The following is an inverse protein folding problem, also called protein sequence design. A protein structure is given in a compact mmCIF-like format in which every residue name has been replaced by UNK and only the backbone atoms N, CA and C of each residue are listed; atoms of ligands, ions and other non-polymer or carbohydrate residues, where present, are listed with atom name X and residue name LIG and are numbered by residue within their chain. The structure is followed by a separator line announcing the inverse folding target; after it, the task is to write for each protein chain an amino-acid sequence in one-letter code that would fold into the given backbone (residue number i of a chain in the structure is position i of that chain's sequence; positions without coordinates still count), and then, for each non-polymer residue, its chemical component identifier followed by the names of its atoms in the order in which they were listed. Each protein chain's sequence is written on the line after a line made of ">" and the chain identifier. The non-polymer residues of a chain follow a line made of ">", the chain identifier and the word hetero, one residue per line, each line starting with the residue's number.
data_IF_290479913304
#
_entry.id   IF_290479913304
#
_cell.length_a   1.000
_cell.length_b   1.000
_cell.length_c   1.000
_cell.angle_alpha   90.00
_cell.angle_beta   90.00
_cell.angle_gamma   90.00
#
_symmetry.space_group_name_H-M   'P 1'
#
loop_
_entity.id
_entity.type
_entity.pdbx_description
1 polymer ?
#
# COMPACT_ATOMS: atom_id res chain seq x y z
N UNK A 1 -25.10 -10.14 33.72
CA UNK A 1 -23.48 -9.84 33.88
C UNK A 1 -22.57 -9.80 32.94
N UNK A 2 -23.10 -8.33 32.20
CA UNK A 2 -22.76 -7.87 30.52
C UNK A 2 -21.47 -6.95 30.82
N UNK A 3 -20.34 -7.59 31.46
CA UNK A 3 -19.39 -6.53 31.90
C UNK A 3 -18.20 -7.18 31.22
N UNK A 4 -17.99 -7.89 30.66
CA UNK A 4 -16.51 -8.34 30.13
C UNK A 4 -16.21 -8.36 28.34
N UNK A 5 -17.14 -7.97 27.57
CA UNK A 5 -17.33 -7.85 26.08
C UNK A 5 -17.16 -6.28 26.16
N UNK A 6 -16.94 -5.30 26.64
CA UNK A 6 -17.20 -3.77 25.99
C UNK A 6 -15.77 -3.54 26.16
N UNK A 7 -14.49 -3.75 26.71
CA UNK A 7 -13.46 -3.78 26.69
C UNK A 7 -12.25 -4.22 25.53
N UNK A 8 -12.62 -4.04 24.99
CA UNK A 8 -11.83 -3.93 23.22
C UNK A 8 -12.79 -3.11 22.36
N UNK A 9 -13.69 -2.58 22.57
CA UNK A 9 -14.26 -1.82 21.70
C UNK A 9 -14.54 -0.51 21.44
N UNK A 10 -13.74 0.24 22.61
CA UNK A 10 -13.29 1.92 23.10
C UNK A 10 -12.05 2.08 22.86
N UNK A 11 -11.02 1.48 21.87
CA UNK A 11 -9.92 1.96 21.35
C UNK A 11 -9.84 2.78 20.48
N UNK A 12 -11.00 2.86 19.57
CA UNK A 12 -11.14 2.98 18.19
C UNK A 12 -11.58 4.72 17.60
N UNK A 13 -12.22 5.17 18.70
CA UNK A 13 -12.72 6.34 17.79
C UNK A 13 -11.14 7.55 17.08
N UNK A 14 -11.07 6.78 16.06
CA UNK A 14 -10.53 6.82 14.84
C UNK A 14 -10.82 8.45 14.53
N UNK A 15 -9.92 10.00 14.34
CA UNK A 15 -10.36 10.50 13.73
C UNK A 15 -10.26 10.49 11.95
N UNK A 16 -11.08 11.63 11.15
CA UNK A 16 -11.03 11.53 9.97
C UNK A 16 -9.70 11.67 8.81
N UNK A 17 -8.57 12.74 9.80
CA UNK A 17 -7.28 12.90 9.90
C UNK A 17 -6.47 11.41 10.05
N UNK A 18 -6.85 10.99 10.95
CA UNK A 18 -6.51 9.18 10.73
C UNK A 18 -6.27 8.54 9.40
N UNK A 19 -7.87 8.53 8.98
CA UNK A 19 -8.37 7.44 8.26
C UNK A 19 -7.39 8.20 6.62
N UNK A 20 -7.68 9.49 6.86
CA UNK A 20 -6.80 9.92 5.67
C UNK A 20 -5.78 9.75 5.02
N UNK A 21 -4.70 9.80 6.40
CA UNK A 21 -3.14 9.51 6.28
C UNK A 21 -3.20 8.17 6.28
N UNK A 22 -3.80 7.07 7.00
CA UNK A 22 -3.76 5.94 6.09
C UNK A 22 -4.63 5.35 4.68
N UNK A 23 -5.26 6.29 4.33
CA UNK A 23 -5.64 5.92 2.85
C UNK A 23 -4.37 6.35 1.55
N UNK A 24 -3.90 7.79 2.08
CA UNK A 24 -2.67 8.17 1.28
C UNK A 24 -1.38 7.85 1.69
N UNK A 25 -0.97 7.62 2.89
CA UNK A 25 0.66 7.28 3.21
C UNK A 25 0.30 5.79 4.06
N UNK A 26 0.14 5.16 4.38
CA UNK A 26 -0.05 3.60 5.50
C UNK A 26 1.25 2.96 5.01
N UNK A 27 2.06 2.88 5.29
CA UNK A 27 3.40 1.98 5.82
C UNK A 27 2.87 1.02 6.66
N UNK A 28 2.97 -0.50 6.17
CA UNK A 28 2.18 -1.61 6.79
C UNK A 28 2.48 -1.82 8.58
N UNK A 29 1.49 -1.90 9.17
CA UNK A 29 1.15 -2.34 10.58
C UNK A 29 0.78 -3.17 10.31
N UNK A 30 1.86 -4.86 9.89
CA UNK A 30 1.17 -6.09 9.87
C UNK A 30 1.26 -6.54 11.23
N UNK A 31 -0.10 -6.57 12.28
CA UNK A 31 -0.79 -7.21 13.21
C UNK A 31 -0.82 -8.96 12.30
N UNK A 32 -0.31 -9.56 12.62
CA UNK A 32 -0.55 -11.05 12.19
C UNK A 32 -2.16 -11.33 12.77
N UNK A 33 -3.11 -10.78 11.47
CA UNK A 33 -4.95 -10.69 11.37
C UNK A 33 -4.99 -12.05 11.10
N UNK A 34 -5.79 -12.88 11.77
CA UNK A 34 -6.39 -14.24 11.24
C UNK A 34 -7.57 -14.11 10.51
N UNK A 35 -7.17 -14.34 9.03
CA UNK A 35 -8.63 -14.01 8.37
C UNK A 35 -9.62 -14.69 8.40
N UNK A 36 -10.93 -13.98 8.67
CA UNK A 36 -12.33 -14.73 9.11
C UNK A 36 -12.18 -15.70 7.69
N UNK A 37 -12.70 -16.64 8.06
CA UNK A 37 -13.34 -17.88 7.00
C UNK A 37 -14.15 -19.21 7.62
N UNK A 38 -14.88 -19.57 6.50
CA UNK A 38 -15.86 -20.47 7.19
C UNK A 38 -15.51 -21.37 8.05
N UNK A 39 -14.16 -22.10 8.03
CA UNK A 39 -13.41 -23.16 8.97
C UNK A 39 -13.49 -22.00 10.47
N UNK A 40 -13.14 -20.66 10.45
CA UNK A 40 -13.38 -19.69 11.59
C UNK A 40 -14.25 -20.06 12.34
N UNK A 41 -15.41 -19.61 11.42
CA UNK A 41 -16.62 -19.55 11.68
C UNK A 41 -17.23 -20.96 12.42
N UNK A 42 -16.80 -22.08 11.39
CA UNK A 42 -17.56 -23.17 11.98
C UNK A 42 -16.86 -23.77 13.46
N UNK A 43 -14.96 -23.20 13.61
CA UNK A 43 -14.68 -23.72 15.05
C UNK A 43 -15.18 -23.08 15.75
N UNK A 44 -15.42 -21.65 15.40
CA UNK A 44 -16.09 -21.01 17.09
C UNK A 44 -17.25 -21.18 17.55
N UNK A 45 -18.09 -21.93 15.86
CA UNK A 45 -19.60 -22.08 16.55
C UNK A 45 -19.66 -23.92 17.03
N UNK A 46 -19.15 -24.57 16.99
CA UNK A 46 -18.52 -25.72 17.53
C UNK A 46 -17.93 -25.80 19.01
N UNK A 47 -16.60 -24.76 19.17
CA UNK A 47 -16.55 -24.18 20.39
C UNK A 47 -17.84 -23.56 21.67
N UNK A 48 -18.30 -23.10 21.22
CA UNK A 48 -19.53 -22.57 21.79
C UNK A 48 -20.56 -23.16 22.41
N UNK A 49 -20.94 -24.14 21.06
CA UNK A 49 -21.93 -25.04 20.89
C UNK A 49 -21.52 -26.08 22.54
N UNK A 50 -20.56 -26.38 22.30
CA UNK A 50 -19.66 -27.22 23.79
C UNK A 50 -19.41 -26.70 24.80
N UNK A 51 -18.74 -25.03 24.77
CA UNK A 51 -18.80 -24.48 25.85
C UNK A 51 -20.10 -23.53 27.13
N UNK A 52 -21.49 -24.18 25.99
CA UNK A 52 -22.46 -23.91 26.53
C UNK A 52 -22.86 -24.62 27.75
N UNK A 53 -22.47 -26.04 27.42
CA UNK A 53 -22.12 -26.95 28.89
C UNK A 53 -21.42 -27.19 29.86
N UNK A 54 -20.32 -26.26 29.96
CA UNK A 54 -19.22 -26.29 30.68
C UNK A 54 -19.56 -24.80 31.67
N UNK A 55 -19.43 -25.18 33.12
CA UNK A 55 -19.43 -24.24 33.88
C UNK A 55 -18.42 -23.03 33.59
N UNK A 56 -18.27 -21.57 33.69
CA UNK A 56 -17.56 -20.62 33.64
C UNK A 56 -16.14 -20.79 33.56
N UNK A 57 -15.24 -21.66 34.33
CA UNK A 57 -14.28 -21.73 34.84
C UNK A 57 -13.46 -23.16 34.31
N UNK A 58 -14.57 -23.87 33.58
CA UNK A 58 -13.82 -24.96 32.89
C UNK A 58 -14.06 -24.79 31.37
N UNK A 59 -14.18 -23.76 30.11
CA UNK A 59 -14.95 -23.58 29.16
C UNK A 59 -13.25 -23.65 28.47
N UNK A 60 -13.57 -24.53 27.28
CA UNK A 60 -12.12 -24.39 26.53
C UNK A 60 -11.84 -23.30 26.01
N UNK A 61 -10.65 -22.89 26.10
CA UNK A 61 -10.01 -21.89 25.50
C UNK A 61 -10.03 -22.23 24.02
N UNK A 62 -9.94 -21.35 22.91
CA UNK A 62 -10.09 -21.32 21.37
C UNK A 62 -8.55 -22.36 20.88
N UNK A 63 -7.47 -21.72 21.42
CA UNK A 63 -6.21 -22.90 20.89
C UNK A 63 -6.35 -23.89 21.74
N UNK A 64 -6.54 -24.17 22.87
CA UNK A 64 -6.94 -25.71 23.32
C UNK A 64 -7.81 -26.55 22.75
N UNK A 65 -8.96 -26.28 22.51
CA UNK A 65 -9.85 -26.52 21.84
C UNK A 65 -9.70 -26.80 20.71
N UNK A 66 -8.87 -26.01 19.59
CA UNK A 66 -8.25 -26.74 18.02
C UNK A 66 -6.84 -27.63 18.14
N UNK A 67 -6.44 -27.52 19.18
CA UNK A 67 -5.28 -28.79 19.41
C UNK A 67 -5.82 -30.08 20.03
N UNK A 68 -6.90 -29.81 20.65
CA UNK A 68 -7.68 -31.17 21.28
C UNK A 68 -8.57 -32.08 19.90
N UNK A 69 -9.31 -31.24 19.62
CA UNK A 69 -9.97 -31.56 18.70
C UNK A 69 -9.98 -31.33 17.10
N UNK A 70 -8.34 -30.80 16.71
CA UNK A 70 -7.91 -30.83 15.20
C UNK A 70 -8.74 -31.83 14.01
N UNK A 71 -8.19 -33.06 14.45
CA UNK A 71 -8.95 -34.14 13.89
C UNK A 71 -9.93 -34.09 13.20
N UNK A 72 -10.96 -34.40 14.25
CA UNK A 72 -12.65 -34.59 14.09
C UNK A 72 -13.07 -32.90 13.56
N UNK A 73 -12.40 -32.15 13.67
CA UNK A 73 -13.33 -30.70 13.26
C UNK A 73 -13.06 -30.55 11.47
N UNK A 74 -11.98 -31.23 11.31
CA UNK A 74 -11.22 -31.18 10.64
C UNK A 74 -12.43 -32.00 9.08
N UNK A 75 -12.56 -33.38 9.82
CA UNK A 75 -13.41 -34.48 9.08
C UNK A 75 -15.23 -33.99 9.30
N UNK A 76 -15.57 -32.98 10.42
CA UNK A 76 -16.90 -32.84 10.36
C UNK A 76 -16.81 -31.57 9.47
N UNK A 77 -16.20 -31.11 8.98
CA UNK A 77 -16.02 -29.79 7.81
C UNK A 77 -16.17 -30.15 6.75
N UNK A 78 -15.30 -31.16 6.33
CA UNK A 78 -15.42 -32.16 4.75
C UNK A 78 -16.63 -32.29 4.45
N UNK A 79 -17.90 -32.79 5.45
CA UNK A 79 -18.77 -33.32 5.13
C UNK A 79 -19.85 -32.29 5.03
N UNK A 80 -19.53 -31.28 5.32
CA UNK A 80 -20.63 -30.14 5.47
C UNK A 80 -20.96 -29.73 4.04
N UNK A 81 -22.38 -29.75 3.55
CA UNK A 81 -22.87 -29.02 1.88
C UNK A 81 -22.69 -27.88 1.49
N UNK A 82 -22.18 -27.98 0.43
CA UNK A 82 -22.72 -26.56 -0.21
C UNK A 82 -23.16 -25.55 0.57
N UNK A 83 -24.50 -25.97 1.10
CA UNK A 83 -25.71 -24.96 1.30
C UNK A 83 -25.33 -25.09 3.01
N UNK A 84 -24.82 -25.59 3.47
CA UNK A 84 -24.21 -25.69 4.89
C UNK A 84 -22.80 -24.65 5.22
N UNK A 85 -22.15 -24.80 3.63
CA UNK A 85 -21.01 -23.71 3.72
C UNK A 85 -21.48 -22.10 3.31
N UNK A 86 -22.90 -21.95 2.61
CA UNK A 86 -22.95 -20.54 2.34
C UNK A 86 -23.81 -19.94 3.28
N UNK A 87 -25.05 -21.04 4.92
CA UNK A 87 -25.19 -20.48 5.55
C UNK A 87 -24.41 -20.09 6.61
N UNK A 88 -23.14 -20.11 6.65
CA UNK A 88 -21.59 -19.25 7.57
C UNK A 88 -21.44 -18.30 6.50
N UNK A 89 -22.13 -17.93 5.30
CA UNK A 89 -21.54 -16.32 4.62
C UNK A 89 -22.89 -15.46 5.32
N UNK A 90 -24.05 -16.47 5.19
CA UNK A 90 -25.54 -15.18 5.70
C UNK A 90 -25.47 -15.23 7.19
N UNK A 91 -24.92 -15.91 7.79
CA UNK A 91 -24.42 -15.80 9.04
C UNK A 91 -23.61 -14.43 9.59
N UNK A 92 -22.81 -14.34 8.61
CA UNK A 92 -21.13 -13.22 8.39
C UNK A 92 -22.30 -12.11 7.81
N UNK A 93 -22.64 -12.00 7.08
CA UNK A 93 -23.58 -10.83 6.21
C UNK A 93 -24.67 -9.97 6.91
N UNK A 94 -25.09 -11.21 8.12
CA UNK A 94 -26.42 -10.46 8.94
C UNK A 94 -25.18 -10.05 10.14
N UNK A 95 -23.92 -10.34 10.47
CA UNK A 95 -23.19 -9.96 11.61
C UNK A 95 -22.80 -8.42 11.18
N UNK A 96 -22.28 -8.84 9.76
CA UNK A 96 -22.13 -7.30 9.37
C UNK A 96 -22.95 -5.94 9.33
N UNK A 97 -24.38 -6.55 9.21
CA UNK A 97 -25.34 -5.61 9.06
C UNK A 97 -25.62 -4.56 10.64
N UNK A 98 -25.78 -6.24 11.67
CA UNK A 98 -25.89 -5.93 12.87
C UNK A 98 -25.21 -5.21 13.63
N UNK A 99 -23.53 -5.48 13.42
CA UNK A 99 -22.57 -4.48 13.50
C UNK A 99 -22.28 -2.76 13.20
N UNK A 100 -22.79 -2.82 12.13
CA UNK A 100 -21.94 -1.63 11.05
C UNK A 100 -20.97 -2.08 10.28
N UNK A 101 -20.30 -3.06 10.48
CA UNK A 101 -19.16 -3.52 9.77
C UNK A 101 -19.21 -3.34 8.19
N UNK A 102 -18.42 -3.01 7.57
CA UNK A 102 -17.91 -3.04 6.25
C UNK A 102 -17.12 -3.90 5.94
N UNK A 103 -16.54 -3.93 4.90
CA UNK A 103 -15.72 -5.16 4.79
C UNK A 103 -15.81 -6.35 3.16
N UNK A 104 -15.01 -6.68 2.88
CA UNK A 104 -14.80 -7.78 2.13
C UNK A 104 -13.85 -8.73 1.93
N UNK A 105 -14.02 -9.93 1.35
CA UNK A 105 -13.00 -10.89 1.29
C UNK A 105 -13.18 -11.56 0.41
N UNK A 106 -12.08 -12.10 -0.13
CA UNK A 106 -11.53 -13.41 -1.37
C UNK A 106 -10.88 -14.37 -1.01
N UNK A 107 -11.40 -15.31 -1.56
CA UNK A 107 -10.82 -16.89 -0.93
C UNK A 107 -10.89 -17.73 -2.27
N UNK A 108 -9.60 -17.92 -2.56
CA UNK A 108 -9.44 -18.49 -4.32
C UNK A 108 -8.65 -19.88 -3.65
N UNK A 109 -8.27 -20.53 -4.78
CA UNK A 109 -7.77 -22.14 -4.68
C UNK A 109 -6.57 -21.91 -4.35
N UNK A 110 -5.62 -22.91 -3.59
CA UNK A 110 -4.23 -22.90 -3.44
C UNK A 110 -3.21 -23.57 -4.63
N UNK A 111 -4.00 -24.56 -5.30
CA UNK A 111 -3.17 -25.20 -6.40
C UNK A 111 -4.16 -25.70 -7.31
N UNK A 112 -3.74 -26.62 -7.98
CA UNK A 112 -4.10 -26.94 -9.76
C UNK A 112 -4.87 -27.93 -9.30
N UNK A 113 -4.93 -28.64 -8.27
CA UNK A 113 -5.82 -30.31 -7.77
C UNK A 113 -7.13 -29.67 -6.98
N UNK A 114 -7.17 -28.43 -6.82
CA UNK A 114 -8.72 -27.83 -6.30
C UNK A 114 -9.30 -27.59 -7.58
N UNK A 115 -10.45 -28.23 -7.32
CA UNK A 115 -11.69 -27.45 -8.69
C UNK A 115 -12.87 -26.16 -7.93
N UNK A 116 -12.69 -25.79 -6.68
CA UNK A 116 -13.31 -24.53 -6.23
C UNK A 116 -13.10 -23.51 -6.47
N UNK A 117 -13.60 -23.07 -7.03
CA UNK A 117 -14.20 -21.42 -7.87
C UNK A 117 -13.90 -20.48 -6.93
N UNK A 118 -13.63 -19.08 -7.26
CA UNK A 118 -13.12 -18.13 -6.38
C UNK A 118 -14.35 -17.47 -5.64
N UNK A 119 -14.16 -17.63 -4.29
CA UNK A 119 -15.48 -16.84 -3.46
C UNK A 119 -15.03 -15.51 -2.86
N UNK A 120 -16.48 -14.80 -3.53
CA UNK A 120 -16.44 -13.26 -3.15
C UNK A 120 -17.11 -12.87 -2.02
N UNK A 121 -16.89 -11.95 -1.45
CA UNK A 121 -17.93 -11.29 -0.34
C UNK A 121 -17.58 -10.14 -0.09
N UNK A 122 -18.68 -9.00 -0.55
CA UNK A 122 -18.21 -7.53 -0.36
C UNK A 122 -19.48 -7.07 -0.06
N UNK A 123 -19.92 -6.19 1.41
CA UNK A 123 -20.90 -5.34 1.40
C UNK A 123 -20.75 -4.57 0.57
N UNK A 124 -22.01 -3.12 0.51
CA UNK A 124 -22.27 -2.63 -0.53
C UNK A 124 -21.29 -1.68 -0.67
N UNK A 125 -21.01 -1.12 0.42
CA UNK A 125 -19.82 0.01 0.69
C UNK A 125 -18.62 0.14 0.50
N UNK A 126 -17.69 -1.86 0.75
CA UNK A 126 -16.45 -1.81 0.52
C UNK A 126 -17.00 -1.92 -1.13
N UNK A 127 -17.57 -3.22 -1.69
CA UNK A 127 -18.03 -2.72 -3.03
C UNK A 127 -17.55 -1.20 -3.92
N UNK A 128 -18.18 -0.52 -3.39
CA UNK A 128 -18.48 0.81 -4.23
C UNK A 128 -16.63 1.43 -3.70
N UNK A 129 -16.59 1.36 -2.48
CA UNK A 129 -14.63 1.50 -2.50
C UNK A 129 -14.17 0.87 -3.34
N UNK A 130 -14.05 -0.48 -3.49
CA UNK A 130 -13.25 -1.14 -4.46
C UNK A 130 -13.30 -1.05 -5.80
N UNK A 131 -14.76 -0.29 -6.29
CA UNK A 131 -14.72 -0.28 -7.66
C UNK A 131 -14.51 1.29 -8.19
N UNK A 132 -14.86 2.08 -7.14
CA UNK A 132 -14.94 3.75 -7.70
C UNK A 132 -13.72 3.98 -6.77
N UNK A 133 -13.03 3.65 -5.09
CA UNK A 133 -11.61 4.66 -5.12
C UNK A 133 -10.43 3.51 -5.34
N UNK A 134 -10.59 2.22 -5.58
CA UNK A 134 -9.68 1.37 -5.68
C UNK A 134 -9.38 1.41 -7.46
N UNK A 135 -10.61 1.26 -8.41
CA UNK A 135 -10.24 0.84 -10.08
C UNK A 135 -10.40 -0.33 -10.14
N UNK A 136 -11.29 -0.88 -8.70
CA UNK A 136 -10.48 -2.57 -9.03
C UNK A 136 -12.37 -3.12 -9.09
N UNK A 137 -11.82 -3.93 -10.02
CA UNK A 137 -13.45 -5.26 -10.14
C UNK A 137 -13.09 -6.20 -9.89
N UNK A 138 -13.83 -6.73 -8.69
CA UNK A 138 -13.90 -7.59 -7.81
C UNK A 138 -13.77 -9.08 -8.51
N UNK A 139 -14.25 -9.18 -9.22
CA UNK A 139 -14.33 -10.49 -9.86
C UNK A 139 -12.96 -10.89 -11.14
N UNK A 140 -12.23 -9.42 -11.20
CA UNK A 140 -11.30 -9.57 -12.11
C UNK A 140 -10.31 -9.85 -11.01
N UNK A 141 -10.15 -9.08 -9.76
CA UNK A 141 -8.93 -8.92 -8.94
C UNK A 141 -9.18 -10.55 -8.74
N UNK A 142 -10.26 -11.31 -7.72
CA UNK A 142 -10.24 -12.85 -7.83
C UNK A 142 -9.48 -13.22 -9.14
N UNK A 143 -9.84 -13.53 -10.37
CA UNK A 143 -9.27 -14.25 -11.21
C UNK A 143 -7.63 -13.81 -11.19
N UNK A 144 -7.33 -12.58 -11.26
CA UNK A 144 -6.04 -12.41 -11.48
C UNK A 144 -4.77 -13.16 -10.06
N UNK A 145 -5.69 -12.81 -8.69
CA UNK A 145 -5.13 -13.41 -7.73
C UNK A 145 -5.22 -14.97 -7.92
N UNK A 146 -6.28 -15.47 -8.25
CA UNK A 146 -5.98 -17.13 -8.11
C UNK A 146 -5.16 -17.44 -9.81
N UNK A 147 -4.97 -16.93 -10.70
CA UNK A 147 -4.10 -17.13 -11.92
C UNK A 147 -2.52 -16.84 -11.02
N UNK A 148 -2.54 -15.87 -10.03
CA UNK A 148 -0.87 -15.79 -9.66
C UNK A 148 -0.93 -16.95 -8.54
N UNK A 149 -1.71 -17.16 -7.87
CA UNK A 149 -1.02 -18.68 -6.95
C UNK A 149 -1.13 -20.19 -7.02
N UNK A 150 -1.99 -20.22 -8.06
CA UNK A 150 -2.02 -21.14 -9.18
C UNK A 150 -1.09 -21.32 -10.07
N UNK A 151 -0.27 -20.15 -10.49
CA UNK A 151 0.77 -20.56 -11.73
C UNK A 151 1.91 -20.32 -11.08
N UNK A 152 2.24 -20.60 -9.51
CA UNK A 152 3.36 -20.73 -8.28
C UNK A 152 4.48 -19.28 -8.91
N UNK A 153 3.72 -18.26 -9.64
CA UNK A 153 4.29 -17.51 -9.65
C UNK A 153 5.11 -16.47 -8.31
N UNK A 154 5.00 -17.04 -7.31
CA UNK A 154 5.26 -16.35 -5.89
C UNK A 154 6.90 -17.28 -6.12
N UNK A 155 7.34 -18.31 -6.48
CA UNK A 155 8.86 -18.43 -7.27
C UNK A 155 9.57 -17.57 -8.17
N UNK A 156 8.45 -17.12 -9.23
CA UNK A 156 9.25 -16.18 -10.17
C UNK A 156 9.12 -14.26 -9.86
N UNK A 157 8.24 -14.67 -8.34
CA UNK A 157 8.64 -13.34 -7.99
C UNK A 157 9.32 -12.31 -7.84
N UNK A 158 10.70 -12.77 -7.73
CA UNK A 158 11.97 -12.41 -7.65
C UNK A 158 12.34 -12.01 -9.67
N UNK A 159 11.93 -12.66 -10.60
CA UNK A 159 12.07 -12.42 -11.75
C UNK A 159 11.04 -12.11 -12.70
N UNK A 160 9.88 -11.52 -11.92
CA UNK A 160 9.10 -10.39 -12.44
C UNK A 160 9.66 -9.17 -12.16
N UNK A 161 10.61 -8.73 -13.39
CA UNK A 161 10.81 -7.26 -14.08
C UNK A 161 9.09 -6.67 -14.15
N UNK A 162 9.42 -6.11 -13.33
CA UNK A 162 8.09 -4.64 -13.74
C UNK A 162 8.05 -4.67 -14.92
N UNK A 163 6.38 -4.98 -14.93
CA UNK A 163 5.60 -5.04 -16.35
C UNK A 163 6.02 -3.82 -16.84
N UNK A 164 7.06 -4.16 -18.47
CA UNK A 164 8.06 -3.54 -19.25
C UNK A 164 7.38 -2.14 -19.96
N UNK A 165 7.29 -0.92 -18.01
CA UNK A 165 6.29 0.38 -18.58
C UNK A 165 6.98 0.84 -19.81
N UNK A 166 6.48 1.16 -21.06
CA UNK A 166 6.94 1.26 -21.94
C UNK A 166 7.75 3.11 -21.78
N UNK A 167 8.75 3.52 -22.43
CA UNK A 167 9.93 4.12 -21.98
C UNK A 167 9.39 5.79 -21.67
N UNK A 168 8.18 5.74 -22.50
CA UNK A 168 7.64 7.11 -21.84
C UNK A 168 6.68 7.25 -20.23
N UNK A 169 6.03 6.19 -19.81
CA UNK A 169 5.17 5.81 -18.72
C UNK A 169 6.62 5.37 -17.54
N UNK A 170 7.82 4.84 -18.14
CA UNK A 170 9.06 5.37 -16.78
C UNK A 170 9.52 6.53 -17.19
N UNK A 171 9.36 7.67 -17.92
CA UNK A 171 10.01 9.19 -18.13
C UNK A 171 9.10 9.89 -17.16
N UNK A 172 7.37 9.45 -17.47
CA UNK A 172 6.41 10.01 -17.03
C UNK A 172 6.44 10.06 -15.57
N UNK A 173 6.43 8.73 -14.58
CA UNK A 173 6.70 8.24 -13.53
C UNK A 173 8.03 8.74 -13.04
N UNK A 174 9.00 8.85 -13.35
CA UNK A 174 9.97 9.81 -12.75
C UNK A 174 9.66 11.25 -12.32
N UNK A 175 9.02 11.50 -13.58
CA UNK A 175 8.36 13.32 -13.58
C UNK A 175 7.63 13.65 -12.88
N UNK A 176 6.24 12.29 -12.52
CA UNK A 176 5.81 12.85 -11.26
C UNK A 176 6.22 13.10 -9.91
N UNK A 177 7.43 11.47 -9.57
CA UNK A 177 7.77 11.45 -8.17
C UNK A 177 8.80 12.66 -7.75
N UNK A 178 9.38 13.30 -8.89
CA UNK A 178 10.25 14.44 -8.61
C UNK A 178 9.89 15.91 -8.67
N UNK A 179 8.48 15.94 -9.23
CA UNK A 179 7.64 16.79 -9.54
C UNK A 179 6.73 16.85 -8.13
N UNK A 180 6.34 15.81 -7.58
CA UNK A 180 5.58 15.80 -6.19
C UNK A 180 6.28 15.55 -4.99
N UNK A 181 7.61 15.62 -5.36
CA UNK A 181 8.65 15.82 -3.72
C UNK A 181 9.08 16.84 -3.73
N UNK A 182 8.91 18.02 -5.18
CA UNK A 182 9.69 19.34 -5.47
C UNK A 182 8.29 20.44 -4.29
N UNK A 183 7.06 19.53 -5.03
CA UNK A 183 5.74 20.73 -3.97
C UNK A 183 5.38 20.24 -2.57
N UNK A 184 6.35 18.72 -2.16
CA UNK A 184 6.01 18.98 -0.97
C UNK A 184 6.81 19.69 -0.42
N UNK A 185 8.32 19.90 0.04
CA UNK A 185 9.23 20.53 -0.07
C UNK A 185 9.05 22.01 0.17
N UNK A 186 8.56 22.22 -1.00
CA UNK A 186 8.31 24.17 -0.83
C UNK A 186 6.95 24.08 -0.06
N UNK A 187 5.95 23.32 -0.41
CA UNK A 187 4.72 23.21 0.69
C UNK A 187 5.29 23.55 2.20
N UNK A 188 6.28 22.48 2.26
CA UNK A 188 6.80 22.57 4.09
C UNK A 188 7.45 23.95 4.38
N UNK A 189 8.06 24.52 3.40
CA UNK A 189 8.88 25.91 3.32
C UNK A 189 8.22 26.89 3.80
N UNK A 190 7.08 27.05 3.11
CA UNK A 190 6.15 28.46 2.86
C UNK A 190 4.94 28.17 3.61
N UNK A 191 5.08 27.56 4.86
CA UNK A 191 3.47 26.60 5.52
C UNK A 191 2.74 28.50 5.80
N UNK A 192 3.08 29.36 5.53
CA UNK A 192 2.13 30.11 5.76
C UNK A 192 2.04 31.66 5.44
N UNK A 193 2.53 31.62 3.59
CA UNK A 193 2.26 32.75 3.13
C UNK A 193 1.80 32.41 2.09
N UNK A 194 0.54 33.27 1.46
CA UNK A 194 -0.17 33.11 0.23
C UNK A 194 0.26 32.07 -1.12
N UNK A 195 -0.57 31.17 -0.69
CA UNK A 195 -0.34 30.15 -2.01
C UNK A 195 0.23 30.92 -2.93
N UNK A 196 1.60 30.15 -3.09
CA UNK A 196 2.82 30.53 -4.28
C UNK A 196 2.02 29.75 -5.09
N UNK A 197 1.69 30.30 -6.44
CA UNK A 197 1.45 29.33 -7.58
C UNK A 197 2.60 28.19 -7.65
N UNK A 198 2.36 27.08 -7.08
CA UNK A 198 2.74 25.61 -7.68
C UNK A 198 3.80 25.68 -8.87
N UNK A 199 4.93 25.87 -8.69
CA UNK A 199 6.33 25.92 -9.32
C UNK A 199 6.36 24.47 -10.11
N UNK A 200 6.54 24.42 -11.37
CA UNK A 200 6.85 23.60 -12.03
C UNK A 200 8.29 23.40 -11.97
N UNK A 201 8.72 21.92 -11.50
CA UNK A 201 10.18 21.83 -12.14
C UNK A 201 10.68 22.01 -13.35
N UNK A 202 11.74 23.30 -13.35
CA UNK A 202 12.54 23.74 -14.11
C UNK A 202 13.83 22.95 -14.79
N UNK A 203 14.01 21.87 -15.23
CA UNK A 203 14.91 21.12 -15.74
C UNK A 203 16.64 21.75 -16.13
N UNK A 204 16.01 23.06 -16.76
CA UNK A 204 16.97 24.14 -17.68
C UNK A 204 17.97 24.98 -16.74
N UNK A 205 17.21 25.59 -16.08
CA UNK A 205 17.72 26.70 -14.90
C UNK A 205 17.43 25.63 -13.78
N UNK A 206 17.51 24.64 -13.69
CA UNK A 206 17.48 23.70 -12.54
C UNK A 206 18.04 24.42 -11.02
N UNK A 207 19.99 24.43 -11.46
CA UNK A 207 20.67 25.47 -10.48
C UNK A 207 19.82 26.70 -9.79
N UNK A 208 19.45 28.10 -10.91
CA UNK A 208 19.16 29.11 -10.39
C UNK A 208 17.83 28.94 -10.09
N UNK A 209 16.66 28.47 -10.47
CA UNK A 209 15.57 28.64 -10.27
C UNK A 209 14.98 27.72 -9.20
N UNK A 210 15.50 26.50 -8.89
CA UNK A 210 15.37 25.24 -7.93
C UNK A 210 16.45 25.68 -6.75
N UNK A 211 17.60 25.41 -7.21
CA UNK A 211 18.42 25.15 -5.87
C UNK A 211 18.91 26.54 -5.24
N UNK A 212 18.83 27.62 -6.00
CA UNK A 212 19.18 28.91 -5.85
C UNK A 212 17.99 29.91 -4.67
N UNK A 213 17.26 29.93 -6.01
CA UNK A 213 16.24 30.61 -5.55
C UNK A 213 15.39 29.75 -4.15
N UNK A 214 14.93 28.27 -4.61
CA UNK A 214 13.92 27.91 -3.37
C UNK A 214 15.07 27.33 -2.07
N UNK A 215 16.69 27.36 -2.52
CA UNK A 215 17.49 26.50 -1.49
C UNK A 215 16.74 25.21 -1.16
N UNK A 216 16.61 24.79 -2.00
CA UNK A 216 16.39 23.27 -1.84
C UNK A 216 16.71 22.33 -3.42
N UNK A 217 17.35 21.04 -3.31
CA UNK A 217 18.59 20.23 -4.20
C UNK A 217 18.07 18.88 -3.90
N UNK A 218 17.88 18.12 -5.13
CA UNK A 218 18.02 17.00 -5.66
C UNK A 218 18.89 16.41 -5.38
N UNK A 219 19.53 15.39 -3.90
CA UNK A 219 20.23 14.75 -3.50
C UNK A 219 20.24 13.29 -3.54
N UNK A 220 21.36 12.20 -4.06
CA UNK A 220 21.16 11.11 -4.44
C UNK A 220 20.73 11.03 -6.29
N UNK A 221 20.82 11.87 -6.97
CA UNK A 221 20.54 11.34 -8.71
C UNK A 221 21.86 10.66 -8.85
N UNK A 222 21.86 9.60 -9.64
CA UNK A 222 22.55 8.72 -10.15
C UNK A 222 23.87 9.38 -10.92
N UNK A 223 25.11 8.99 -10.53
CA UNK A 223 26.41 9.66 -10.63
C UNK A 223 26.66 9.25 -12.40
N UNK A 224 26.26 8.25 -12.80
CA UNK A 224 25.80 7.82 -14.87
C UNK A 224 24.49 8.60 -15.53
N UNK A 225 23.84 9.50 -14.73
CA UNK A 225 22.63 10.17 -15.74
C UNK A 225 22.85 12.06 -15.18
N UNK A 226 24.35 12.02 -14.10
CA UNK A 226 24.72 14.02 -13.95
C UNK A 226 24.64 14.73 -15.56
N UNK A 227 24.74 15.68 -15.48
CA UNK A 227 24.13 16.61 -14.13
C UNK A 227 22.53 16.54 -14.16
N UNK A 228 22.00 16.27 -13.35
CA UNK A 228 20.25 16.92 -12.83
C UNK A 228 19.92 17.55 -14.92
N UNK A 229 18.57 16.71 -14.94
CA UNK A 229 18.38 16.39 -16.65
C UNK A 229 17.16 16.00 -16.41
N UNK A 230 16.20 16.53 -17.49
CA UNK A 230 15.01 15.94 -17.53
C UNK A 230 14.90 14.49 -17.78
N UNK A 231 13.94 13.67 -17.56
CA UNK A 231 14.14 12.24 -17.25
C UNK A 231 14.02 11.91 -18.95
N UNK A 232 13.10 12.68 -19.67
CA UNK A 232 12.62 12.28 -21.16
C UNK A 232 13.98 12.45 -22.28
N UNK A 233 15.33 13.33 -21.85
CA UNK A 233 16.48 13.12 -22.25
C UNK A 233 17.20 12.30 -21.74
N UNK A 234 17.17 11.39 -21.21
CA UNK A 234 17.93 10.20 -20.39
C UNK A 234 18.10 9.11 -21.36
N UNK A 235 16.43 9.19 -22.26
CA UNK A 235 16.57 8.14 -23.62
C UNK A 235 16.96 6.54 -23.48
N UNK A 236 17.31 6.71 -22.69
CA UNK A 236 17.21 5.03 -22.22
C UNK A 236 16.81 4.28 -21.26
N UNK A 237 16.21 2.83 -21.09
CA UNK A 237 15.52 2.37 -19.92
C UNK A 237 16.65 2.11 -18.64
N UNK A 238 17.68 1.44 -19.20
CA UNK A 238 18.96 0.94 -18.36
C UNK A 238 19.21 2.07 -17.46
N UNK A 239 19.44 3.38 -18.29
CA UNK A 239 19.59 4.63 -16.94
C UNK A 239 18.18 5.09 -16.43
N UNK A 240 17.38 4.89 -16.98
CA UNK A 240 16.03 5.46 -16.46
C UNK A 240 15.70 4.26 -14.95
N UNK A 241 15.97 3.19 -15.25
CA UNK A 241 15.50 2.50 -14.07
C UNK A 241 16.00 2.69 -12.47
N UNK A 242 17.59 2.73 -12.74
CA UNK A 242 18.31 2.95 -11.67
C UNK A 242 17.94 4.74 -10.98
N UNK A 243 17.33 5.50 -11.81
CA UNK A 243 17.01 6.75 -11.13
C UNK A 243 15.37 6.47 -10.56
N UNK A 244 14.70 5.44 -11.42
CA UNK A 244 13.07 5.09 -10.41
C UNK A 244 13.32 4.31 -9.14
N UNK A 245 13.86 3.50 -9.10
CA UNK A 245 14.90 2.96 -8.03
C UNK A 245 14.78 3.88 -7.00
N UNK A 246 16.30 4.81 -7.04
CA UNK A 246 16.61 5.69 -6.14
C UNK A 246 15.59 6.48 -6.02
N UNK A 247 14.61 7.02 -6.44
CA UNK A 247 13.47 7.82 -6.12
C UNK A 247 12.62 7.07 -5.68
N UNK A 248 12.38 5.66 -5.62
CA UNK A 248 11.36 5.05 -4.93
C UNK A 248 11.94 4.13 -3.50
N UNK A 249 13.42 4.37 -3.45
CA UNK A 249 13.77 4.01 -2.49
C UNK A 249 14.34 5.23 -1.54
N UNK A 250 14.26 6.16 -1.55
CA UNK A 250 14.73 7.56 -1.04
C UNK A 250 16.01 7.86 -0.83
N UNK A 251 16.58 7.18 -1.72
CA UNK A 251 18.09 7.12 -1.89
C UNK A 251 17.99 8.32 -2.62
N UNK A 252 17.22 8.55 -3.65
CA UNK A 252 17.43 10.57 -4.37
C UNK A 252 16.16 10.49 -3.44
N UNK A 253 16.47 12.40 -3.15
CA UNK A 253 14.97 13.14 -2.69
C UNK A 253 15.38 14.18 -2.30
N UNK A 254 14.61 15.20 -2.45
CA UNK A 254 14.40 16.45 -2.38
C UNK A 254 15.30 16.57 -0.52
N UNK A 255 15.63 17.23 -0.74
CA UNK A 255 16.44 18.19 0.93
C UNK A 255 16.26 19.78 0.76
N UNK A 256 15.97 20.24 1.78
CA UNK A 256 16.32 21.75 2.34
C UNK A 256 17.80 21.92 2.70
N UNK A 257 18.46 23.00 1.81
CA UNK A 257 19.86 23.13 1.74
C UNK A 257 19.87 24.53 3.10
N UNK A 258 20.84 24.22 4.02
CA UNK A 258 21.47 25.29 4.93
C UNK A 258 21.45 26.52 4.90
N UNK A 259 21.63 27.45 5.01
CA UNK A 259 22.13 28.42 4.28
C UNK A 259 23.65 29.27 4.25
N UNK A 260 24.18 27.91 4.82
CA UNK A 260 25.70 27.84 4.76
C UNK A 260 26.01 27.07 3.16
N UNK A 261 25.06 25.65 3.07
CA UNK A 261 24.91 25.20 1.99
C UNK A 261 24.95 26.05 0.67
N UNK A 262 23.56 26.29 0.92
CA UNK A 262 23.26 27.47 -0.34
C UNK A 262 23.98 28.66 -0.93
N UNK A 263 24.24 29.10 0.58
CA UNK A 263 26.01 30.29 -0.08
C UNK A 263 26.74 29.63 -0.67
N UNK A 264 27.10 28.11 -0.31
CA UNK A 264 28.11 27.40 -0.99
C UNK A 264 28.13 27.12 -2.50
N UNK A 265 26.56 26.74 -2.38
CA UNK A 265 26.25 26.26 -4.09
C UNK A 265 26.32 27.50 -4.89
N UNK A 266 25.55 28.52 -4.46
CA UNK A 266 25.72 30.03 -5.16
C UNK A 266 27.23 30.35 -5.52
N UNK A 267 27.96 30.43 -4.86
CA UNK A 267 29.68 30.37 -4.84
C UNK A 267 30.02 29.80 -5.96
N UNK A 268 29.51 28.24 -6.05
CA UNK A 268 30.38 26.89 -6.69
C UNK A 268 29.77 27.45 -8.34
N UNK A 269 28.67 27.58 -8.54
CA UNK A 269 27.82 27.54 -9.49
C UNK A 269 28.51 29.11 -10.20
N UNK A 270 28.30 30.17 -9.48
CA UNK A 270 28.77 31.75 -10.29
C UNK A 270 30.51 31.19 -10.35
N UNK A 271 31.06 30.59 -9.86
CA UNK A 271 32.89 30.48 -10.12
C UNK A 271 32.60 29.27 -11.47
N UNK A 272 31.69 28.22 -12.01
CA UNK A 272 31.72 27.72 -12.98
C UNK A 272 31.18 28.50 -14.00
N UNK A 273 30.31 29.03 -14.05
CA UNK A 273 29.83 29.72 -14.97
C UNK A 273 31.30 31.31 -15.30
N UNK A 274 31.90 31.84 -14.19
CA UNK A 274 32.90 32.65 -14.50
C UNK A 274 33.82 31.72 -15.33
N UNK A 275 33.93 30.26 -15.55
CA UNK A 275 34.91 29.52 -16.03
C UNK A 275 34.38 29.01 -17.72
N UNK A 276 33.37 29.71 -17.54
CA UNK A 276 32.52 29.42 -18.89
C UNK A 276 31.87 28.09 -19.31
N UNK A 277 31.27 27.49 -17.98
CA UNK A 277 30.99 26.50 -18.00
C UNK A 277 29.11 26.95 -18.40
N UNK A 278 27.74 26.32 -18.65
CA UNK A 278 26.86 26.86 -18.87
C UNK A 278 25.72 26.09 -17.81
N UNK A 279 26.04 27.27 -16.80
CA UNK A 279 25.25 26.91 -15.05
C UNK A 279 23.81 27.99 -15.91
N UNK A 280 23.41 28.76 -16.39
CA UNK A 280 22.60 29.70 -16.21
C UNK A 280 22.28 29.83 -17.79
N UNK A 281 21.03 29.22 -17.88
CA UNK A 281 20.30 29.64 -19.45
C UNK A 281 19.86 30.62 -19.39
N UNK A 282 20.07 31.79 -20.50
CA UNK A 282 18.94 33.04 -20.51
C UNK A 282 17.33 33.04 -20.65
#
# INVERSE_FOLDING_TARGET
>A
MFSSFVHTILDFARSTRWVHRQLYFGRSARKKSHHPNAWNAFVHQRLNDINENLLKGERWRLPEFINAYKGTLLSHYSKLTPTQKTGYQDHWTSLCSRLGAEGFYIAIRGGVEDLSGPKLFFTEKAEKFACTVLDLEPCRMALKLESFVVSGLDSCAALMREPSHGLNKLVSKCRSIIQEGLAIVLCEKYKHKNKSKSKWMNYENYEHDIVEHHGVALVGWPDNILPVQNPSRIGSREALQPLLGALSTETCHWVKLTDDQLKKCIEDNHACQSKGEVVYKP
#
